data_IF_382570818382
#
_entry.id   IF_382570818382
#
_cell.length_a   1.000
_cell.length_b   1.000
_cell.length_c   1.000
_cell.angle_alpha   90.00
_cell.angle_beta   90.00
_cell.angle_gamma   90.00
#
_symmetry.space_group_name_H-M   'P 1'
#
loop_
_entity.id
_entity.type
_entity.pdbx_description
1 polymer ?
#
# COMPACT_ATOMS: atom_id res chain seq x y z
N UNK A 1 -57.36 14.42 -9.58
CA UNK A 1 -57.41 13.33 -8.29
C UNK A 1 -56.36 13.79 -7.75
N UNK A 2 -56.51 13.73 -6.58
CA UNK A 2 -55.18 14.17 -5.43
C UNK A 2 -54.91 12.48 -5.06
N UNK A 3 -53.60 12.36 -5.12
CA UNK A 3 -52.94 11.36 -5.04
C UNK A 3 -53.64 11.23 -3.40
N UNK A 4 -53.54 10.00 -3.38
CA UNK A 4 -53.79 9.21 -1.66
C UNK A 4 -52.92 9.49 -0.72
N UNK A 5 -52.93 10.19 0.49
CA UNK A 5 -51.19 9.89 0.71
C UNK A 5 -50.61 8.52 1.35
N UNK A 6 -51.21 7.63 0.77
CA UNK A 6 -50.46 6.18 0.54
C UNK A 6 -49.81 5.94 -0.57
N UNK A 7 -50.47 6.96 -1.88
CA UNK A 7 -49.33 6.55 -2.85
C UNK A 7 -48.47 7.42 -2.86
N UNK A 8 -48.51 8.83 -2.57
CA UNK A 8 -47.09 10.14 -1.73
C UNK A 8 -46.19 9.08 -0.89
N UNK A 9 -46.91 8.04 0.18
CA UNK A 9 -45.63 7.44 0.58
C UNK A 9 -44.72 6.67 0.15
N UNK A 10 -45.59 6.02 -0.98
CA UNK A 10 -44.59 4.81 -1.64
C UNK A 10 -44.03 5.59 -2.83
N UNK A 11 -44.21 7.02 -3.09
CA UNK A 11 -43.44 7.27 -4.25
C UNK A 11 -42.07 8.33 -3.14
N UNK A 12 -42.02 8.97 -2.34
CA UNK A 12 -41.41 9.34 -1.21
C UNK A 12 -40.34 7.85 -0.88
N UNK A 13 -40.80 6.92 -0.50
CA UNK A 13 -39.82 5.96 -0.12
C UNK A 13 -38.81 5.25 -2.09
N UNK A 14 -39.58 5.25 -2.71
CA UNK A 14 -39.19 4.88 -4.14
C UNK A 14 -37.87 5.46 -4.23
N UNK A 15 -38.14 6.96 -4.31
CA UNK A 15 -37.03 8.18 -4.47
C UNK A 15 -36.21 8.11 -3.73
N UNK A 16 -36.54 8.06 -2.46
CA UNK A 16 -35.43 7.80 -1.39
C UNK A 16 -34.37 6.38 -1.25
N UNK A 17 -35.15 5.38 -1.75
CA UNK A 17 -34.48 4.32 -1.63
C UNK A 17 -33.44 4.20 -3.24
N UNK A 18 -34.15 5.20 -4.58
CA UNK A 18 -32.88 5.15 -5.50
C UNK A 18 -32.14 6.18 -4.71
N UNK A 19 -32.01 7.19 -3.84
CA UNK A 19 -30.76 8.07 -3.70
C UNK A 19 -29.91 7.33 -2.25
N UNK A 20 -30.34 6.42 -1.74
CA UNK A 20 -29.16 5.44 -0.94
C UNK A 20 -28.62 4.74 -1.86
N UNK A 21 -29.38 4.04 -3.03
CA UNK A 21 -28.80 2.48 -4.11
C UNK A 21 -27.50 3.59 -4.42
N UNK A 22 -27.89 5.30 -5.19
CA UNK A 22 -26.82 6.06 -5.52
C UNK A 22 -25.25 5.95 -4.75
N UNK A 23 -25.91 6.61 -3.76
CA UNK A 23 -24.68 6.68 -2.96
C UNK A 23 -24.17 5.71 -2.15
N UNK A 24 -24.69 4.67 -2.05
CA UNK A 24 -24.21 3.04 -2.23
C UNK A 24 -22.81 2.99 -3.28
N UNK A 25 -23.54 2.59 -3.99
CA UNK A 25 -22.50 3.05 -6.06
C UNK A 25 -21.58 3.53 -5.48
N UNK A 26 -21.79 5.39 -4.92
CA UNK A 26 -20.51 5.80 -5.07
C UNK A 26 -19.25 5.26 -3.81
N UNK A 27 -20.00 5.12 -2.82
CA UNK A 27 -18.90 4.28 -1.57
C UNK A 27 -18.47 3.57 -1.79
N UNK A 28 -18.99 2.44 -2.97
CA UNK A 28 -18.17 1.23 -3.21
C UNK A 28 -17.30 1.20 -4.08
N UNK A 29 -17.73 2.76 -5.04
CA UNK A 29 -16.02 3.02 -6.08
C UNK A 29 -15.55 3.38 -5.36
N UNK A 30 -15.54 4.63 -3.57
CA UNK A 30 -14.53 5.09 -3.49
C UNK A 30 -13.57 4.02 -3.12
N UNK A 31 -14.60 3.04 -2.55
CA UNK A 31 -13.54 1.69 -1.29
C UNK A 31 -12.86 0.80 -2.13
N UNK A 32 -13.42 0.57 -3.78
CA UNK A 32 -12.57 -0.22 -4.65
C UNK A 32 -11.38 0.78 -4.88
N UNK A 33 -11.39 2.25 -5.21
CA UNK A 33 -10.20 2.96 -4.87
C UNK A 33 -9.25 3.23 -4.30
N UNK A 34 -9.69 2.89 -2.63
CA UNK A 34 -8.96 3.13 -1.67
C UNK A 34 -8.29 1.65 -1.47
N UNK A 35 -8.91 0.67 -1.72
CA UNK A 35 -8.48 -0.45 -2.03
C UNK A 35 -7.29 -0.71 -3.13
N UNK A 36 -7.32 -0.48 -4.31
CA UNK A 36 -6.64 -0.74 -5.21
C UNK A 36 -5.15 0.61 -4.95
N UNK A 37 -5.40 1.57 -4.62
CA UNK A 37 -4.62 1.85 -3.95
C UNK A 37 -3.51 1.90 -2.61
N UNK A 38 -3.60 0.78 -1.59
CA UNK A 38 -3.18 0.21 -0.73
C UNK A 38 -2.45 -1.48 -0.82
N UNK A 39 -3.51 -2.22 -1.94
CA UNK A 39 -3.23 -3.80 -2.04
C UNK A 39 -1.94 -4.29 -2.21
N UNK A 40 -0.72 -3.16 -3.17
CA UNK A 40 0.35 -3.27 -3.24
C UNK A 40 1.10 -3.01 -1.78
N UNK A 41 1.01 -2.31 -1.00
CA UNK A 41 1.14 -2.14 0.69
C UNK A 41 0.65 -3.37 1.17
N UNK A 42 -0.45 -3.86 1.36
CA UNK A 42 -0.81 -5.37 2.11
C UNK A 42 0.20 -6.26 1.25
N UNK A 43 0.14 -6.83 -0.26
CA UNK A 43 1.01 -7.60 -0.56
C UNK A 43 2.61 -7.41 -0.33
N UNK A 44 3.07 -6.60 -0.35
CA UNK A 44 4.63 -6.12 0.26
C UNK A 44 4.77 -6.98 1.42
N UNK A 45 3.52 -6.37 2.60
CA UNK A 45 3.93 -6.68 3.98
C UNK A 45 2.93 -8.11 4.05
N UNK A 46 2.72 -8.54 3.29
CA UNK A 46 2.49 -10.19 3.67
C UNK A 46 3.54 -10.92 3.34
N UNK A 47 4.17 -10.66 1.72
CA UNK A 47 5.48 -10.93 1.38
C UNK A 47 6.34 -11.13 2.63
N UNK A 48 6.84 -9.62 3.05
CA UNK A 48 7.83 -9.25 4.15
C UNK A 48 7.85 -10.08 5.30
N UNK A 49 6.40 -10.05 5.77
CA UNK A 49 5.98 -11.13 6.88
C UNK A 49 6.51 -12.93 6.62
N UNK A 50 6.20 -13.06 5.59
CA UNK A 50 6.24 -14.85 4.99
C UNK A 50 7.92 -15.12 5.37
N UNK A 51 7.90 -16.40 5.42
CA UNK A 51 9.10 -17.22 5.09
C UNK A 51 10.35 -16.77 4.34
N UNK A 52 9.96 -16.58 3.09
CA UNK A 52 10.54 -16.34 1.99
C UNK A 52 11.36 -14.97 1.94
N UNK A 53 10.62 -13.58 2.31
CA UNK A 53 10.91 -12.31 2.39
C UNK A 53 11.80 -12.26 3.21
N UNK A 54 11.31 -13.06 4.59
CA UNK A 54 12.44 -13.45 5.44
C UNK A 54 13.79 -13.75 5.29
N UNK A 55 13.63 -14.94 4.80
CA UNK A 55 14.75 -15.08 3.86
C UNK A 55 15.94 -14.64 2.96
N UNK A 56 14.84 -14.13 2.15
CA UNK A 56 15.27 -13.09 0.86
C UNK A 56 15.88 -11.70 1.69
N UNK A 57 15.79 -11.41 2.64
CA UNK A 57 16.40 -10.48 4.04
C UNK A 57 17.77 -10.37 4.50
N UNK A 58 17.17 -12.01 4.46
CA UNK A 58 18.95 -12.47 5.23
C UNK A 58 19.97 -12.57 4.03
N UNK A 59 19.41 -13.18 3.28
CA UNK A 59 20.63 -13.22 2.37
C UNK A 59 20.79 -11.90 1.21
N UNK A 60 19.90 -10.92 0.94
CA UNK A 60 20.20 -9.26 0.72
C UNK A 60 21.41 -8.99 1.44
N UNK A 61 20.77 -8.80 3.21
CA UNK A 61 21.51 -8.52 4.03
C UNK A 61 23.43 -9.13 3.90
N UNK A 62 23.43 -9.98 3.28
CA UNK A 62 24.99 -11.19 3.46
C UNK A 62 25.69 -10.21 2.36
N UNK A 63 24.26 -10.38 1.10
CA UNK A 63 24.88 -9.72 -0.28
C UNK A 63 25.73 -8.29 -0.27
N UNK A 64 24.51 -7.62 0.72
CA UNK A 64 25.64 -5.91 1.42
C UNK A 64 26.57 -6.04 2.43
N UNK A 65 27.28 -7.58 2.61
CA UNK A 65 28.51 -7.33 3.58
C UNK A 65 27.77 -6.73 5.14
N UNK A 66 26.49 -6.93 5.46
CA UNK A 66 26.03 -6.05 6.36
C UNK A 66 26.08 -4.94 6.64
N UNK A 67 26.03 -4.01 5.45
CA UNK A 67 26.13 -2.10 5.38
C UNK A 67 24.71 -1.74 5.00
N UNK A 68 24.32 -0.83 5.28
CA UNK A 68 23.23 -0.01 4.30
C UNK A 68 24.16 0.34 3.08
N UNK A 69 23.49 0.09 2.01
CA UNK A 69 23.81 0.84 0.59
C UNK A 69 23.53 2.06 0.27
N UNK A 70 23.19 2.95 1.51
CA UNK A 70 22.53 4.43 1.05
C UNK A 70 24.25 5.25 1.80
N UNK A 71 24.72 4.74 3.06
CA UNK A 71 25.81 5.19 4.09
C UNK A 71 26.90 4.66 4.09
N UNK A 72 27.06 3.25 3.71
CA UNK A 72 28.14 2.32 3.63
C UNK A 72 28.34 1.53 5.00
N UNK A 73 27.50 2.11 6.30
CA UNK A 73 27.75 1.89 7.79
C UNK A 73 27.58 0.97 8.01
N UNK A 74 28.00 0.15 9.11
CA UNK A 74 27.57 -1.53 9.10
C UNK A 74 26.48 -1.39 9.76
N UNK A 75 25.18 -2.45 9.58
CA UNK A 75 23.76 -2.41 10.41
C UNK A 75 23.97 -3.70 10.51
N UNK A 76 22.86 -4.04 11.87
CA UNK A 76 22.36 -5.16 12.37
C UNK A 76 21.31 -5.90 11.09
N UNK A 77 21.09 -6.83 11.21
CA UNK A 77 20.07 -7.48 10.51
C UNK A 77 18.69 -7.45 10.85
N UNK A 78 18.66 -7.40 12.73
CA UNK A 78 17.82 -6.72 13.35
C UNK A 78 17.95 -5.89 13.36
N UNK A 79 17.02 -4.59 12.91
CA UNK A 79 16.88 -3.13 12.96
C UNK A 79 17.26 -2.36 11.74
N UNK A 80 17.27 -3.71 11.17
CA UNK A 80 17.48 -3.39 9.42
C UNK A 80 15.91 -3.02 8.69
N UNK A 81 15.75 -2.29 7.67
CA UNK A 81 15.05 -1.97 6.74
C UNK A 81 14.88 -2.78 5.29
N UNK A 82 13.87 -3.45 4.64
CA UNK A 82 13.87 -3.44 3.70
C UNK A 82 13.24 -2.13 2.85
N UNK A 83 13.87 -1.25 1.88
CA UNK A 83 13.55 -0.27 1.58
C UNK A 83 13.46 -0.44 -0.10
N UNK A 84 12.47 0.39 -0.59
CA UNK A 84 12.73 0.50 -2.31
C UNK A 84 12.81 1.57 -2.35
N UNK A 85 13.89 1.06 -3.97
CA UNK A 85 14.85 2.04 -4.74
C UNK A 85 13.59 3.36 -4.85
N UNK A 86 12.95 2.77 -5.53
CA UNK A 86 11.20 3.40 -6.01
C UNK A 86 10.43 3.31 -5.43
N UNK A 87 9.74 4.34 -4.52
CA UNK A 87 9.43 4.19 -3.64
C UNK A 87 7.75 3.83 -3.61
N UNK A 88 7.44 3.14 -3.10
CA UNK A 88 6.06 1.93 -3.27
C UNK A 88 4.79 2.67 -3.59
N UNK A 89 4.82 4.09 -2.56
CA UNK A 89 3.98 5.42 -2.67
C UNK A 89 3.59 5.69 -4.66
N UNK A 90 4.63 5.75 -5.28
CA UNK A 90 4.44 5.85 -6.58
C UNK A 90 4.75 5.09 -7.52
N UNK A 91 5.40 3.84 -6.82
CA UNK A 91 5.78 3.09 -8.35
C UNK A 91 4.84 1.27 -7.46
N UNK A 92 3.97 1.54 -7.32
CA UNK A 92 3.13 0.28 -7.01
C UNK A 92 3.54 -1.28 -7.63
N UNK A 93 3.52 -0.77 -9.12
CA UNK A 93 3.78 -1.95 -10.19
C UNK A 93 5.29 -2.96 -9.00
N UNK A 94 6.38 -2.22 -8.74
CA UNK A 94 7.34 -2.46 -8.31
C UNK A 94 7.45 -2.98 -6.58
N UNK A 95 6.73 -3.53 -6.27
CA UNK A 95 6.20 -3.32 -4.63
C UNK A 95 7.06 -4.65 -4.16
N UNK A 96 7.24 -5.74 -5.46
CA UNK A 96 7.77 -7.00 -4.73
C UNK A 96 9.01 -7.06 -5.97
N UNK A 97 9.16 -6.77 -6.88
CA UNK A 97 10.56 -6.35 -7.60
C UNK A 97 11.24 -6.56 -7.03
N UNK A 98 12.46 -7.69 -6.88
CA UNK A 98 13.61 -7.53 -5.95
C UNK A 98 15.00 -6.83 -6.31
N UNK A 99 15.06 -6.07 -7.59
CA UNK A 99 16.04 -5.26 -8.21
C UNK A 99 15.56 -3.88 -7.51
N UNK A 100 14.42 -4.10 -7.25
CA UNK A 100 13.87 -2.44 -6.76
C UNK A 100 13.90 -2.18 -4.92
N UNK A 101 14.48 -3.47 -4.41
CA UNK A 101 14.82 -3.70 -2.81
C UNK A 101 16.10 -3.71 -2.54
N UNK A 102 16.56 -3.44 -1.55
CA UNK A 102 17.57 -3.25 -1.31
C UNK A 102 17.26 -3.39 0.72
N UNK A 103 18.42 -3.53 1.18
CA UNK A 103 18.73 -3.71 2.57
C UNK A 103 19.41 -2.04 3.10
N UNK A 104 18.62 -1.53 4.25
CA UNK A 104 19.21 -0.26 4.81
C UNK A 104 18.84 0.14 5.78
N UNK A 105 19.73 0.92 7.04
CA UNK A 105 19.59 1.86 8.27
C UNK A 105 18.24 2.17 8.58
N UNK A 106 17.40 2.43 9.91
CA UNK A 106 16.62 3.08 9.81
C UNK A 106 16.82 4.64 9.64
N UNK A 107 17.67 5.47 9.70
CA UNK A 107 17.67 6.73 9.58
C UNK A 107 17.95 6.76 7.66
N UNK A 108 18.68 6.46 7.39
CA UNK A 108 18.30 6.41 5.90
C UNK A 108 17.60 5.97 5.19
N UNK A 109 16.82 4.89 5.82
CA UNK A 109 15.51 4.58 5.07
C UNK A 109 14.59 5.97 4.99
N UNK A 110 14.40 6.54 6.50
CA UNK A 110 13.27 7.37 7.09
C UNK A 110 13.38 8.74 6.39
N UNK A 111 15.07 8.90 6.22
CA UNK A 111 15.48 10.40 5.11
C UNK A 111 14.75 10.29 3.95
N UNK A 112 15.33 9.33 2.94
CA UNK A 112 14.25 9.28 1.71
C UNK A 112 13.44 9.01 2.01
N UNK A 113 12.52 8.65 2.98
CA UNK A 113 10.82 8.73 2.17
C UNK A 113 10.45 8.52 1.15
N UNK A 114 9.69 8.98 0.46
CA UNK A 114 9.30 8.91 -0.89
C UNK A 114 9.59 9.20 -2.24
N UNK A 115 11.34 9.51 -1.86
CA UNK A 115 11.88 9.93 -3.00
C UNK A 115 12.18 8.82 -3.67
N UNK A 116 12.98 8.90 -4.89
CA UNK A 116 13.42 7.90 -5.87
C UNK A 116 14.86 8.36 -5.22
N UNK A 117 15.74 7.33 -5.67
CA UNK A 117 17.44 7.74 -5.64
C UNK A 117 17.59 7.56 -7.03
N UNK A 118 18.01 8.56 -7.36
CA UNK A 118 18.47 8.90 -8.52
C UNK A 118 19.56 7.73 -8.71
N UNK A 119 19.92 6.71 -10.42
CA UNK A 119 20.69 6.31 -10.22
C UNK A 119 22.55 7.12 -10.22
#
# INVERSE_FOLDING_TARGET
MSDSPFQELVRKLFETTKRVDAALAELKGKAADIEAKYEPRTEFNRWRNSQSGKLWKQQKYQAQNGRCVICGESIQLKGSHIDHKRPLSQYPHLALDTRNLRITCPECNTSKGNRCDEE
#
